data_IF_380411706777
#
_entry.id   IF_380411706777
#
_cell.length_a   1.000
_cell.length_b   1.000
_cell.length_c   1.000
_cell.angle_alpha   90.00
_cell.angle_beta   90.00
_cell.angle_gamma   90.00
#
_symmetry.space_group_name_H-M   'P 1'
#
loop_
_entity.id
_entity.type
_entity.pdbx_description
1 polymer ?
#
# COMPACT_ATOMS: atom_id res chain seq x y z
N UNK A 1 16.71 -0.57 -44.35
CA UNK A 1 18.06 -1.29 -44.24
C UNK A 1 18.90 -0.31 -43.03
N UNK A 2 19.17 0.61 -42.96
CA UNK A 2 19.35 1.56 -41.71
C UNK A 2 18.49 1.59 -40.67
N UNK A 3 16.89 1.28 -40.68
CA UNK A 3 16.21 1.41 -39.87
C UNK A 3 15.99 0.17 -39.16
N UNK A 4 16.31 -0.81 -39.62
CA UNK A 4 16.18 -2.30 -39.57
C UNK A 4 17.13 -2.56 -38.92
N UNK A 5 18.55 -2.06 -39.41
CA UNK A 5 19.95 -2.00 -38.14
C UNK A 5 19.93 -1.45 -37.01
N UNK A 6 18.85 -0.49 -37.05
CA UNK A 6 18.48 0.20 -35.81
C UNK A 6 17.68 -0.77 -34.71
N UNK A 7 17.14 -1.27 -35.47
CA UNK A 7 16.09 -1.94 -34.16
C UNK A 7 16.76 -3.23 -34.08
N UNK A 8 17.40 -4.09 -34.50
CA UNK A 8 17.94 -5.23 -34.26
C UNK A 8 19.08 -4.75 -33.37
N UNK A 9 19.96 -3.76 -33.36
CA UNK A 9 20.70 -3.35 -32.19
C UNK A 9 20.28 -3.12 -31.22
N UNK A 10 18.41 -1.85 -31.04
CA UNK A 10 17.79 -1.69 -30.04
C UNK A 10 17.36 -3.35 -29.32
N UNK A 11 17.48 -3.99 -29.82
CA UNK A 11 16.44 -5.88 -29.40
C UNK A 11 17.41 -6.25 -28.62
N UNK A 12 18.88 -6.18 -29.78
CA UNK A 12 20.25 -7.15 -29.15
C UNK A 12 20.36 -6.33 -27.50
N UNK A 13 20.35 -5.28 -26.93
CA UNK A 13 20.65 -4.52 -26.43
C UNK A 13 19.52 -4.72 -24.96
N UNK A 14 18.31 -4.63 -25.38
CA UNK A 14 17.00 -5.29 -25.08
C UNK A 14 17.67 -6.88 -24.27
N UNK A 15 17.54 -7.50 -25.31
CA UNK A 15 18.01 -8.93 -25.15
C UNK A 15 19.17 -9.14 -23.82
N UNK A 16 20.45 -8.41 -24.01
CA UNK A 16 21.16 -8.40 -23.13
C UNK A 16 20.67 -8.05 -21.99
N UNK A 17 20.24 -6.95 -21.78
CA UNK A 17 19.68 -6.60 -20.49
C UNK A 17 18.85 -7.34 -19.89
N UNK A 18 17.23 -8.41 -20.63
CA UNK A 18 16.67 -8.49 -19.38
C UNK A 18 17.27 -10.44 -19.21
N UNK A 19 18.45 -10.91 -20.40
CA UNK A 19 19.60 -11.71 -19.73
C UNK A 19 20.34 -11.52 -18.57
N UNK A 20 20.68 -9.87 -18.45
CA UNK A 20 21.74 -9.73 -17.09
C UNK A 20 20.51 -9.35 -16.28
N UNK A 21 19.48 -8.87 -16.52
CA UNK A 21 18.38 -8.90 -14.91
C UNK A 21 17.53 -10.40 -14.52
N UNK A 22 17.86 -11.47 -16.06
CA UNK A 22 17.66 -12.76 -15.54
C UNK A 22 18.47 -13.39 -14.77
N UNK A 23 19.46 -13.26 -15.14
CA UNK A 23 21.02 -13.53 -14.19
C UNK A 23 20.74 -12.97 -12.81
N UNK A 24 20.52 -11.70 -12.54
CA UNK A 24 20.65 -10.74 -11.46
C UNK A 24 19.21 -11.28 -10.51
N UNK A 25 18.37 -12.23 -11.72
CA UNK A 25 16.96 -12.79 -10.65
C UNK A 25 15.85 -12.04 -10.36
N UNK A 26 16.14 -10.77 -10.97
CA UNK A 26 15.10 -10.08 -11.98
C UNK A 26 14.56 -10.69 -12.87
N UNK A 27 13.09 -11.13 -12.24
CA UNK A 27 12.12 -11.18 -13.39
C UNK A 27 11.68 -10.07 -13.47
N UNK A 28 11.70 -9.53 -14.68
CA UNK A 28 10.87 -8.32 -15.33
C UNK A 28 9.91 -8.68 -16.05
N UNK A 29 8.95 -8.38 -14.81
CA UNK A 29 7.10 -8.73 -15.23
C UNK A 29 6.48 -7.59 -15.86
N UNK A 30 6.03 -7.66 -16.75
CA UNK A 30 5.33 -6.56 -17.48
C UNK A 30 4.14 -5.83 -16.94
N UNK A 31 4.68 -4.36 -16.58
CA UNK A 31 3.75 -3.86 -15.97
C UNK A 31 2.75 -3.89 -16.80
N UNK A 32 0.98 -4.19 -15.87
CA UNK A 32 -0.01 -3.94 -16.55
C UNK A 32 -0.88 -2.91 -15.73
N UNK A 33 -0.53 -2.04 -14.73
CA UNK A 33 -1.20 -1.08 -13.74
C UNK A 33 -0.55 0.05 -13.72
N UNK A 34 -1.52 0.99 -13.66
CA UNK A 34 -2.70 1.12 -14.21
C UNK A 34 -3.20 1.32 -15.82
N UNK A 35 -4.68 0.65 -15.96
CA UNK A 35 -4.39 0.22 -18.05
C UNK A 35 -4.04 1.22 -18.55
N UNK A 36 -4.35 2.56 -18.75
CA UNK A 36 -3.82 4.03 -19.16
C UNK A 36 -2.52 4.34 -18.82
N UNK A 37 -1.98 3.97 -17.92
CA UNK A 37 -0.43 4.40 -17.64
C UNK A 37 0.33 3.39 -16.93
N UNK A 38 0.39 1.74 -17.65
CA UNK A 38 1.20 0.87 -16.64
C UNK A 38 2.83 1.33 -16.23
N UNK A 39 2.60 1.57 -14.29
CA UNK A 39 3.56 1.81 -13.87
C UNK A 39 4.32 0.36 -13.44
N UNK A 40 2.92 -0.08 -12.50
CA UNK A 40 3.27 -1.35 -11.51
C UNK A 40 2.84 -3.08 -12.42
N UNK A 41 3.53 -3.77 -11.80
CA UNK A 41 2.73 -5.07 -11.76
C UNK A 41 1.75 -5.49 -11.16
N UNK A 42 0.37 -5.90 -11.50
CA UNK A 42 -0.72 -6.54 -10.35
C UNK A 42 -1.43 -7.86 -11.64
N UNK A 43 -0.92 -8.78 -11.26
CA UNK A 43 -1.39 -10.09 -11.72
C UNK A 43 -2.18 -11.26 -11.01
N UNK A 44 -2.89 -10.61 -9.50
CA UNK A 44 -2.93 -11.37 -8.53
C UNK A 44 -4.09 -12.62 -9.11
N UNK A 45 -4.15 -12.77 -10.02
CA UNK A 45 -4.85 -14.18 -10.39
C UNK A 45 -4.41 -15.59 -10.89
N UNK A 46 -3.43 -14.91 -11.65
CA UNK A 46 -2.47 -16.04 -12.10
C UNK A 46 -1.19 -15.84 -11.48
N UNK A 47 -0.70 -15.00 -10.38
CA UNK A 47 0.74 -14.99 -9.53
C UNK A 47 0.25 -15.52 -7.86
N UNK A 48 -0.89 -15.43 -7.43
CA UNK A 48 -1.36 -15.78 -6.16
C UNK A 48 -2.19 -16.93 -6.30
N UNK A 49 -1.74 -17.78 -4.97
CA UNK A 49 -2.56 -19.17 -4.89
C UNK A 49 -3.92 -18.40 -4.27
N UNK A 50 -4.77 -19.11 -5.21
CA UNK A 50 -6.50 -18.85 -4.93
C UNK A 50 -6.58 -18.47 -3.38
N UNK A 51 -6.24 -19.53 -2.56
CA UNK A 51 -6.31 -19.38 -1.22
C UNK A 51 -6.13 -18.12 -0.96
N UNK A 52 -5.24 -17.08 -1.36
CA UNK A 52 -4.75 -16.15 -0.95
C UNK A 52 -5.25 -14.74 -1.50
N UNK A 53 -5.69 -14.99 -2.85
CA UNK A 53 -5.71 -14.05 -3.71
C UNK A 53 -7.03 -13.58 -3.31
N UNK A 54 -8.20 -13.26 -2.74
CA UNK A 54 -9.07 -12.64 -2.02
C UNK A 54 -8.13 -11.80 -0.25
N UNK A 55 -6.77 -12.25 0.01
CA UNK A 55 -6.61 -11.31 0.81
C UNK A 55 -5.84 -9.92 0.32
N UNK A 56 -5.36 -10.59 -0.93
CA UNK A 56 -4.28 -10.05 -1.90
C UNK A 56 -4.88 -8.53 -2.80
N UNK A 57 -6.23 -9.31 -3.03
CA UNK A 57 -7.03 -8.17 -3.67
C UNK A 57 -7.45 -7.53 -2.60
N UNK A 58 -7.92 -7.46 -1.16
CA UNK A 58 -8.30 -6.27 -0.57
C UNK A 58 -7.14 -5.66 -0.01
N UNK A 59 -6.03 -6.32 0.00
CA UNK A 59 -4.76 -4.93 0.30
C UNK A 59 -4.46 -4.47 -0.59
N UNK A 60 -4.59 -4.78 -2.05
CA UNK A 60 -4.66 -3.74 -3.08
C UNK A 60 -5.38 -2.96 -3.04
N UNK A 61 -6.81 -3.32 -2.51
CA UNK A 61 -7.79 -1.96 -2.19
C UNK A 61 -7.72 -1.35 -0.62
N UNK A 62 -6.89 -1.34 -0.37
CA UNK A 62 -6.26 -0.48 0.91
C UNK A 62 -5.34 0.05 0.85
N UNK A 63 -4.65 -0.40 -0.47
CA UNK A 63 -3.42 0.75 -1.12
C UNK A 63 -4.42 1.95 -2.33
N UNK A 64 -4.81 1.50 -2.51
CA UNK A 64 -6.12 2.26 -3.38
C UNK A 64 -7.24 3.10 -2.41
N UNK A 65 -7.27 2.96 -1.45
CA UNK A 65 -8.32 3.22 0.01
C UNK A 65 -6.78 4.33 0.18
N UNK A 66 -5.84 4.27 0.46
CA UNK A 66 -5.08 5.49 1.06
C UNK A 66 -4.61 6.80 -0.29
N UNK A 67 -4.71 5.78 -1.29
CA UNK A 67 -4.88 7.01 -2.31
C UNK A 67 -6.13 8.04 -2.35
N UNK A 68 -6.97 7.44 -2.41
CA UNK A 68 -7.63 8.25 -1.80
C UNK A 68 -8.37 8.68 -0.81
N UNK A 69 -7.71 8.46 0.00
CA UNK A 69 -7.86 8.88 1.58
C UNK A 69 -6.59 10.79 1.51
N UNK A 70 -5.87 10.46 0.99
CA UNK A 70 -4.41 11.29 0.58
C UNK A 70 -5.17 12.21 -0.37
N UNK A 71 -5.46 11.87 -1.81
CA UNK A 71 -5.95 12.77 -2.11
C UNK A 71 -7.64 13.51 -2.09
N UNK A 72 -8.45 12.93 -0.95
CA UNK A 72 -9.48 13.70 -0.83
C UNK A 72 -9.16 14.65 0.43
N UNK A 73 -8.38 14.23 1.64
CA UNK A 73 -7.34 15.09 2.35
C UNK A 73 -7.00 16.45 1.83
N UNK A 74 -6.07 16.44 0.54
CA UNK A 74 -5.76 17.46 -0.89
C UNK A 74 -6.88 18.20 -0.71
N UNK A 75 -8.21 17.71 -1.08
CA UNK A 75 -9.19 18.65 -1.22
C UNK A 75 -9.83 19.24 -0.14
N UNK A 76 -10.06 18.76 1.22
CA UNK A 76 -10.51 19.38 2.47
C UNK A 76 -9.46 20.36 2.55
N UNK A 77 -8.03 20.29 2.86
CA UNK A 77 -7.56 20.93 3.35
C UNK A 77 -7.30 22.59 2.00
N UNK A 78 -7.34 21.76 0.35
CA UNK A 78 -7.30 23.13 -0.17
C UNK A 78 -8.61 23.82 0.06
N UNK A 79 -9.56 23.43 0.32
CA UNK A 79 -11.01 24.15 0.72
C UNK A 79 -10.48 24.83 1.82
N UNK A 80 -10.01 24.39 3.31
CA UNK A 80 -9.40 25.43 4.13
C UNK A 80 -8.53 26.67 3.73
N UNK A 81 -7.71 25.85 2.85
CA UNK A 81 -7.01 27.28 2.42
C UNK A 81 -7.71 27.83 1.65
N UNK A 82 -8.61 28.06 0.79
CA UNK A 82 -9.42 28.60 0.49
C UNK A 82 -10.10 29.86 1.14
N UNK A 83 -10.66 29.30 2.34
CA UNK A 83 -11.01 29.97 3.36
C UNK A 83 -10.57 30.94 4.56
N UNK A 84 -8.64 30.52 4.20
CA UNK A 84 -8.02 31.55 4.65
C UNK A 84 -6.95 30.85 5.59
N UNK A 85 -7.37 29.37 5.64
CA UNK A 85 -6.14 29.06 6.70
C UNK A 85 -4.48 28.63 5.79
N UNK A 86 -3.46 28.55 6.82
CA UNK A 86 -2.25 28.83 6.15
C UNK A 86 -1.66 27.14 5.08
N UNK A 87 -1.18 28.10 4.02
CA UNK A 87 -0.81 27.49 2.94
C UNK A 87 0.27 26.28 2.70
N UNK A 88 1.01 26.36 4.43
CA UNK A 88 2.02 25.24 5.01
C UNK A 88 1.11 23.73 4.80
N UNK A 89 -0.17 23.96 5.71
CA UNK A 89 -1.03 23.05 5.62
C UNK A 89 -1.17 22.32 4.61
N UNK A 90 -1.79 22.91 3.61
CA UNK A 90 -1.58 22.59 2.35
C UNK A 90 -0.20 21.73 1.56
N UNK A 91 0.94 21.85 2.05
CA UNK A 91 1.97 21.82 1.39
C UNK A 91 2.42 20.28 2.02
N UNK A 92 2.27 20.11 3.76
CA UNK A 92 2.12 18.90 4.29
C UNK A 92 0.83 18.04 3.35
N UNK A 93 -0.18 18.51 3.16
CA UNK A 93 -1.25 17.23 2.77
C UNK A 93 -0.54 16.79 0.74
N UNK A 94 0.02 17.88 0.41
CA UNK A 94 0.15 17.55 -1.06
C UNK A 94 1.93 16.21 -0.90
N UNK A 95 3.02 16.87 0.08
CA UNK A 95 3.89 15.93 0.83
C UNK A 95 2.98 14.63 1.23
N UNK A 96 2.08 14.44 2.16
CA UNK A 96 1.66 13.04 2.48
C UNK A 96 1.20 12.24 1.24
N UNK A 97 0.72 13.09 0.77
CA UNK A 97 0.29 11.66 -1.24
C UNK A 97 1.54 11.58 -1.96
N UNK A 98 2.02 12.42 -2.13
CA UNK A 98 3.64 12.39 -3.24
C UNK A 98 4.62 11.34 -2.71
N UNK A 99 4.67 11.31 -1.11
CA UNK A 99 5.24 10.17 -0.18
C UNK A 99 4.79 8.97 0.31
N UNK A 100 2.92 9.02 0.27
CA UNK A 100 2.60 7.94 1.05
C UNK A 100 2.46 6.96 0.42
N UNK A 101 1.62 7.74 -0.79
CA UNK A 101 1.06 6.11 -2.00
C UNK A 101 2.23 5.68 -2.69
N UNK A 102 3.81 6.26 -3.23
CA UNK A 102 4.62 5.14 -3.74
C UNK A 102 5.51 4.61 -2.56
N UNK A 103 5.61 5.37 -1.20
CA UNK A 103 5.88 4.60 0.37
C UNK A 103 5.10 3.06 0.51
N UNK A 104 3.68 3.65 0.26
CA UNK A 104 2.79 2.36 0.48
C UNK A 104 3.10 1.21 -0.48
N UNK A 105 3.41 1.70 -1.44
CA UNK A 105 3.33 -0.24 -2.98
C UNK A 105 4.91 -0.21 -2.72
N UNK A 106 6.00 0.21 -1.97
CA UNK A 106 7.21 0.21 -1.96
C UNK A 106 7.28 -1.15 -0.16
N UNK A 107 6.80 -0.29 0.34
CA UNK A 107 7.34 -0.26 2.06
C UNK A 107 6.55 -1.73 2.27
N UNK A 108 5.15 -1.95 1.97
CA UNK A 108 3.96 -3.17 2.53
C UNK A 108 3.58 -3.82 1.15
N UNK A 109 2.87 -3.08 0.26
CA UNK A 109 1.89 -4.08 -1.13
C UNK A 109 2.93 -4.94 -1.70
N UNK A 110 4.22 -4.03 -2.26
CA UNK A 110 4.68 -5.15 -2.70
C UNK A 110 5.54 -6.27 -2.12
N UNK A 111 6.14 -5.64 -0.58
CA UNK A 111 6.88 -6.93 -0.35
C UNK A 111 5.60 -8.04 0.13
N UNK A 112 4.41 -7.66 0.33
CA UNK A 112 2.94 -8.96 0.62
C UNK A 112 2.85 -9.57 -0.66
N UNK A 113 3.16 -8.93 -1.71
CA UNK A 113 2.89 -9.41 -2.45
C UNK A 113 3.80 -10.49 -3.34
N UNK A 114 4.60 -10.25 -3.28
CA UNK A 114 6.09 -11.04 -2.84
C UNK A 114 6.19 -12.42 -1.92
N UNK A 115 5.53 -11.95 -1.14
CA UNK A 115 5.70 -13.05 0.22
C UNK A 115 4.69 -13.88 -0.34
N UNK A 116 3.49 -13.48 -0.94
CA UNK A 116 1.97 -14.41 -0.65
C UNK A 116 2.91 -15.32 -2.37
N UNK A 117 3.55 -14.87 -3.47
CA UNK A 117 4.16 -15.93 -4.26
C UNK A 117 5.21 -16.34 -4.37
N UNK A 118 6.44 -16.04 -3.20
CA UNK A 118 7.25 -16.70 -3.41
C UNK A 118 7.60 -17.26 -1.87
N UNK A 119 6.54 -17.35 -0.99
CA UNK A 119 6.52 -17.66 0.55
C UNK A 119 7.76 -17.35 1.13
N UNK A 120 8.36 -16.27 1.53
CA UNK A 120 8.91 -15.65 2.15
C UNK A 120 8.93 -14.70 3.43
N UNK A 121 9.14 -15.65 4.71
CA UNK A 121 9.35 -15.47 5.68
C UNK A 121 9.51 -13.68 5.73
N UNK A 122 10.72 -13.27 5.59
CA UNK A 122 11.43 -12.24 5.79
C UNK A 122 10.50 -10.68 4.70
N UNK A 123 9.67 -11.26 3.86
CA UNK A 123 9.24 -10.23 3.03
C UNK A 123 8.01 -10.43 3.70
N UNK A 124 6.85 -11.18 4.37
CA UNK A 124 5.82 -11.24 5.63
C UNK A 124 6.76 -10.15 6.94
N UNK A 125 7.60 -10.26 7.20
CA UNK A 125 8.00 -9.68 8.20
C UNK A 125 8.45 -7.99 7.98
N UNK A 126 8.54 -7.88 6.89
CA UNK A 126 8.77 -6.21 6.35
C UNK A 126 7.62 -6.04 6.03
N UNK A 127 6.75 -6.56 5.75
CA UNK A 127 4.94 -6.30 5.62
C UNK A 127 4.54 -5.98 6.89
N UNK A 128 5.05 -6.67 7.84
CA UNK A 128 4.33 -6.48 9.50
C UNK A 128 4.52 -4.96 9.62
N UNK A 129 5.73 -5.11 10.16
CA UNK A 129 6.59 -3.97 10.18
C UNK A 129 5.66 -2.67 9.92
N UNK A 130 6.09 -2.27 8.28
CA UNK A 130 5.54 -0.98 7.59
C UNK A 130 3.84 -1.29 7.28
N UNK A 131 3.48 -1.87 7.15
CA UNK A 131 2.13 -2.03 7.15
C UNK A 131 1.08 -1.80 8.78
N UNK A 132 2.08 -1.92 9.45
CA UNK A 132 1.62 -1.11 11.35
C UNK A 132 1.88 0.21 11.54
N UNK A 133 2.60 0.97 10.70
CA UNK A 133 3.02 2.07 10.76
C UNK A 133 2.17 2.71 9.87
N UNK A 134 1.65 1.93 8.77
CA UNK A 134 0.70 2.56 7.73
C UNK A 134 -1.04 2.66 8.38
N UNK A 135 -1.19 1.65 9.40
CA UNK A 135 -2.65 1.53 10.29
C UNK A 135 -2.33 2.58 11.15
N UNK A 136 -0.54 2.51 11.74
CA UNK A 136 -0.79 3.91 12.91
C UNK A 136 -0.94 5.36 12.59
N UNK A 137 -0.64 5.55 11.16
CA UNK A 137 -0.83 6.68 10.08
C UNK A 137 -2.36 6.84 9.87
N UNK A 138 -2.94 5.81 9.37
CA UNK A 138 -4.14 6.29 9.40
C UNK A 138 -5.16 6.31 10.66
N UNK A 139 -4.88 6.14 12.04
CA UNK A 139 -5.54 6.44 13.12
C UNK A 139 -4.84 7.90 13.49
N UNK A 140 -3.62 8.00 13.14
CA UNK A 140 -3.50 9.33 13.62
C UNK A 140 -4.17 10.07 12.75
N UNK A 141 -4.19 10.31 11.30
CA UNK A 141 -4.77 11.01 10.25
C UNK A 141 -6.80 11.12 10.44
N UNK A 142 -7.34 10.21 11.12
CA UNK A 142 -8.44 10.02 11.06
C UNK A 142 -8.69 10.72 12.59
N UNK A 143 -7.59 10.96 13.77
CA UNK A 143 -7.98 11.38 14.69
C UNK A 143 -7.62 12.99 14.20
N UNK A 144 -6.77 13.16 14.21
CA UNK A 144 -6.29 14.66 13.37
C UNK A 144 -6.13 15.49 14.66
N UNK A 145 -5.19 15.04 15.72
CA UNK A 145 -5.16 15.95 17.15
C UNK A 145 -4.46 17.09 16.96
N UNK A 146 -4.83 18.18 17.41
CA UNK A 146 -4.38 19.61 16.89
C UNK A 146 -3.11 19.87 18.01
N UNK A 147 -2.61 19.10 17.79
CA UNK A 147 -1.21 19.52 18.83
C UNK A 147 -0.36 19.21 16.96
N UNK A 148 0.58 20.16 17.59
CA UNK A 148 1.53 20.66 15.72
C UNK A 148 0.81 21.31 14.95
N UNK A 149 1.56 21.67 13.49
CA UNK A 149 0.86 22.24 12.40
C UNK A 149 0.49 20.94 11.61
N UNK A 150 0.93 20.01 11.66
CA UNK A 150 0.75 18.46 10.96
C UNK A 150 -0.74 17.87 11.47
N UNK A 151 -1.82 18.42 12.63
CA UNK A 151 -2.70 18.13 12.80
C UNK A 151 -4.02 18.56 12.19
N UNK A 152 -3.46 19.80 11.46
CA UNK A 152 -4.36 20.36 10.41
C UNK A 152 -4.38 20.12 9.23
N UNK A 153 -3.18 19.74 9.33
CA UNK A 153 -2.95 19.21 7.64
C UNK A 153 -3.61 17.85 7.03
N UNK A 154 -4.63 16.95 8.02
CA UNK A 154 -5.37 15.97 8.20
C UNK A 154 -6.94 15.77 7.84
N UNK A 155 -7.46 15.54 7.24
CA UNK A 155 -8.93 15.11 7.38
C UNK A 155 -9.62 14.67 8.40
N UNK A 156 -9.23 15.16 9.81
CA UNK A 156 -9.78 13.71 11.02
C UNK A 156 -10.75 14.74 11.80
N UNK A 157 -11.05 13.98 12.53
CA UNK A 157 -12.36 14.51 13.37
C UNK A 157 -12.17 15.89 13.93
N UNK A 158 -11.01 15.92 14.42
CA UNK A 158 -10.67 17.38 15.58
C UNK A 158 -10.73 18.53 14.47
N UNK A 159 -10.15 18.62 13.23
CA UNK A 159 -10.38 19.28 12.28
C UNK A 159 -11.78 19.56 11.37
N UNK A 160 -12.16 18.53 11.21
CA UNK A 160 -13.85 18.48 10.70
C UNK A 160 -14.79 19.31 11.94
N UNK A 161 -14.50 18.68 12.93
CA UNK A 161 -15.72 19.79 14.39
C UNK A 161 -15.20 21.52 14.17
N UNK A 162 -13.65 21.56 13.87
CA UNK A 162 -13.43 23.24 14.00
C UNK A 162 -13.93 23.79 12.66
N UNK A 163 -14.13 23.06 11.75
CA UNK A 163 -14.29 23.85 10.60
C UNK A 163 -16.01 23.84 10.07
N UNK A 164 -16.59 22.90 10.50
CA UNK A 164 -17.86 23.52 11.04
C UNK A 164 -18.22 24.09 11.72
N UNK A 165 -17.01 24.91 12.85
CA UNK A 165 -17.49 26.16 13.63
C UNK A 165 -17.86 27.48 12.64
N UNK A 166 -16.23 27.40 11.27
CA UNK A 166 -16.27 28.31 10.57
C UNK A 166 -17.05 28.23 9.46
N UNK A 167 -16.88 26.98 8.62
CA UNK A 167 -17.22 27.02 7.38
C UNK A 167 -18.55 25.61 7.27
N UNK A 168 -19.21 25.37 7.67
CA UNK A 168 -20.25 23.96 7.94
C UNK A 168 -19.63 23.49 6.29
N UNK A 169 -19.51 23.68 4.60
CA UNK A 169 -19.42 23.24 3.49
C UNK A 169 -18.01 22.63 3.54
N UNK A 170 -17.10 23.19 4.38
CA UNK A 170 -15.73 22.95 4.49
C UNK A 170 -15.48 22.04 5.56
N UNK A 171 -16.65 21.58 6.94
CA UNK A 171 -16.41 21.24 7.55
C UNK A 171 -17.06 19.51 7.37
N UNK A 172 -18.35 19.66 6.37
CA UNK A 172 -18.81 18.51 5.98
C UNK A 172 -17.80 17.65 4.93
N UNK A 173 -16.67 18.06 4.43
CA UNK A 173 -15.76 17.75 3.68
C UNK A 173 -14.81 16.86 4.51
N UNK A 174 -14.45 17.54 5.53
CA UNK A 174 -13.43 16.93 6.78
C UNK A 174 -14.21 15.97 7.41
N UNK A 175 -15.78 15.92 7.49
CA UNK A 175 -16.22 14.87 7.97
C UNK A 175 -16.16 13.79 6.82
N UNK A 176 -16.34 13.94 5.78
CA UNK A 176 -16.23 12.70 4.52
C UNK A 176 -14.71 11.85 4.93
N UNK A 177 -14.06 13.22 5.22
CA UNK A 177 -12.02 12.39 4.89
C UNK A 177 -12.33 11.99 6.29
N UNK A 178 -12.61 12.30 7.38
CA UNK A 178 -12.48 11.32 8.71
C UNK A 178 -13.23 9.82 8.53
N UNK A 179 -14.71 9.91 7.36
CA UNK A 179 -15.36 8.30 7.40
C UNK A 179 -14.22 7.49 6.56
N UNK A 180 -13.96 8.03 5.42
CA UNK A 180 -12.97 6.86 5.20
C UNK A 180 -11.71 7.03 5.43
N UNK A 181 -10.96 8.29 6.32
CA UNK A 181 -9.83 7.55 6.66
C UNK A 181 -10.14 6.30 7.91
N UNK A 182 -11.86 5.98 8.56
CA UNK A 182 -11.83 4.92 9.18
C UNK A 182 -12.20 3.73 9.29
N UNK A 183 -12.56 3.99 7.16
CA UNK A 183 -13.15 2.74 6.73
C UNK A 183 -11.69 2.08 6.16
N UNK A 184 -11.03 2.98 5.75
CA UNK A 184 -9.14 2.32 5.62
C UNK A 184 -8.65 1.75 6.85
N UNK A 185 -8.41 2.37 7.94
CA UNK A 185 -8.39 1.58 9.13
C UNK A 185 -9.13 0.13 9.57
N UNK A 186 -9.86 0.47 9.38
CA UNK A 186 -11.15 -0.94 9.57
C UNK A 186 -10.48 -1.82 8.63
N UNK A 187 -10.43 -1.85 7.27
CA UNK A 187 -10.08 -2.30 6.19
C UNK A 187 -8.32 -3.01 6.15
N UNK A 188 -7.56 -2.21 7.05
CA UNK A 188 -6.13 -2.72 6.88
C UNK A 188 -5.88 -3.07 8.59
N UNK A 189 -6.79 -3.26 9.26
CA UNK A 189 -6.80 -4.15 10.47
C UNK A 189 -7.38 -5.32 10.25
N UNK A 190 -8.16 -5.42 8.99
CA UNK A 190 -8.52 -6.59 9.21
C UNK A 190 -7.84 -7.65 7.74
N UNK A 191 -6.69 -6.57 6.98
CA UNK A 191 -5.87 -7.66 5.79
C UNK A 191 -5.20 -8.06 7.30
N UNK A 192 -4.05 -6.93 7.90
CA UNK A 192 -2.96 -7.20 9.07
C UNK A 192 -3.49 -8.68 9.38
N UNK A 193 -4.53 -8.91 9.89
CA UNK A 193 -5.28 -10.31 10.90
C UNK A 193 -5.35 -11.01 9.97
N UNK A 194 -5.87 -10.92 8.72
CA UNK A 194 -5.76 -11.64 7.99
C UNK A 194 -4.12 -12.64 7.39
N UNK A 195 -3.47 -12.12 7.65
CA UNK A 195 -2.48 -11.90 6.72
C UNK A 195 -0.85 -12.52 7.82
N UNK A 196 -1.49 -12.12 9.30
CA UNK A 196 -1.30 -12.75 10.12
C UNK A 196 -1.57 -14.28 10.97
N UNK A 197 -2.80 -14.09 10.69
CA UNK A 197 -3.18 -16.01 10.67
C UNK A 197 -2.78 -17.00 9.47
N UNK A 198 -2.43 -16.46 8.54
CA UNK A 198 -1.68 -17.20 7.69
C UNK A 198 -0.44 -17.52 8.22
N UNK A 199 0.04 -16.38 8.21
CA UNK A 199 1.81 -16.51 8.46
C UNK A 199 1.86 -17.60 9.82
N UNK A 200 0.92 -17.40 10.86
CA UNK A 200 0.99 -18.26 12.26
C UNK A 200 1.02 -19.31 11.40
N UNK A 201 0.01 -20.04 11.10
CA UNK A 201 -0.20 -20.91 10.59
C UNK A 201 1.10 -22.22 9.82
N UNK A 202 1.55 -21.31 8.84
CA UNK A 202 2.76 -21.71 8.62
C UNK A 202 3.70 -22.27 9.54
N UNK A 203 3.95 -21.34 10.48
CA UNK A 203 5.23 -21.55 11.68
C UNK A 203 4.34 -22.96 12.45
N UNK A 204 3.09 -22.95 12.71
CA UNK A 204 2.85 -24.28 13.26
C UNK A 204 2.96 -25.63 12.66
N UNK A 205 2.49 -25.26 11.18
CA UNK A 205 3.09 -26.61 10.10
C UNK A 205 4.52 -27.25 9.87
N UNK A 206 5.52 -26.06 9.93
CA UNK A 206 6.81 -26.40 9.73
C UNK A 206 7.40 -26.91 11.44
N UNK A 207 6.92 -26.62 12.57
CA UNK A 207 7.05 -27.25 13.68
C UNK A 207 6.65 -28.45 13.80
N UNK A 208 5.46 -29.17 13.15
CA UNK A 208 4.63 -30.19 13.39
C UNK A 208 5.61 -31.51 12.24
N UNK A 209 6.19 -31.14 11.47
CA UNK A 209 6.84 -31.54 10.37
C UNK A 209 7.95 -32.64 10.95
N UNK A 210 9.02 -32.42 11.62
CA UNK A 210 10.03 -32.96 12.06
C UNK A 210 9.90 -33.89 13.18
N UNK A 211 8.90 -33.72 13.57
CA UNK A 211 8.09 -34.31 15.24
C UNK A 211 7.27 -36.07 14.54
N UNK A 212 6.71 -35.29 13.55
CA UNK A 212 6.01 -36.58 12.46
C UNK A 212 7.35 -37.60 11.74
N UNK A 213 8.58 -37.38 11.46
CA UNK A 213 9.39 -37.81 11.07
C UNK A 213 10.13 -38.89 12.10
N UNK A 214 10.39 -38.23 12.89
CA UNK A 214 11.27 -38.83 14.34
C UNK A 214 9.59 -40.03 14.52
N UNK A 215 8.64 -40.18 14.31
CA UNK A 215 8.26 -40.94 14.92
C UNK A 215 7.44 -42.34 13.87
N UNK A 216 8.45 -42.42 13.03
CA UNK A 216 7.77 -43.15 12.04
C UNK A 216 8.74 -44.75 12.84
N UNK A 217 7.94 -45.76 13.25
CA UNK A 217 8.50 -46.88 13.50
C UNK A 217 9.99 -47.67 11.75
N UNK A 218 11.21 -48.38 12.85
CA UNK A 218 11.58 -48.76 11.82
C UNK A 218 10.85 -49.82 11.13
N UNK A 219 11.18 -50.18 10.01
CA UNK A 219 10.88 -51.12 9.02
C UNK A 219 11.19 -52.45 9.23
#
# INVERSE_FOLDING_TARGET
>A
MAKEAELNRREQEIKRREEALARAGVIIEPKNWPPFFPIIHVDISNDIPVHLQRVQYVSFASLLGLVICLFWNILCVTGAWITGHDPRIWFLAVIYFITGCPGAYFLWYRPLYRAMRKDSAFSYGWFFLFYFFHIAFCIYAAISPPFFYMGRSLAGIFQAISEMGENAAVGIMYFMGFAIFVLEVLLSIWVFQRVYWFFRGKGTEAQMRPDAATRAPPS
#
